data_IF_880019633621
#
_entry.id   IF_880019633621
#
_cell.length_a   1.000
_cell.length_b   1.000
_cell.length_c   1.000
_cell.angle_alpha   90.00
_cell.angle_beta   90.00
_cell.angle_gamma   90.00
#
_symmetry.space_group_name_H-M   'P 1'
#
loop_
_entity.id
_entity.type
_entity.pdbx_description
1 polymer ?
#
# COMPACT_ATOMS: atom_id res chain seq x y z
N UNK A 1 30.52 -10.48 -23.91
CA UNK A 1 30.37 -8.63 -22.87
C UNK A 1 29.34 -9.46 -21.68
N UNK A 2 29.18 -9.24 -20.60
CA UNK A 2 28.19 -9.03 -19.64
C UNK A 2 26.95 -8.47 -19.78
N UNK A 3 26.73 -7.09 -20.06
CA UNK A 3 25.99 -6.21 -20.47
C UNK A 3 25.03 -6.83 -21.21
N UNK A 4 25.74 -7.36 -23.05
CA UNK A 4 25.07 -7.43 -23.99
C UNK A 4 23.73 -9.47 -23.28
N UNK A 5 24.69 -10.01 -22.60
CA UNK A 5 24.10 -11.09 -22.19
C UNK A 5 22.58 -10.09 -20.84
N UNK A 6 22.93 -9.38 -20.57
CA UNK A 6 21.72 -8.83 -19.58
C UNK A 6 20.48 -8.49 -20.05
N UNK A 7 21.07 -7.32 -21.16
CA UNK A 7 19.99 -7.12 -22.31
C UNK A 7 18.85 -7.73 -23.08
N UNK A 8 20.01 -9.08 -23.55
CA UNK A 8 19.11 -10.49 -24.53
C UNK A 8 18.28 -10.75 -22.95
N UNK A 9 18.62 -11.11 -21.84
CA UNK A 9 17.83 -11.79 -21.41
C UNK A 9 16.64 -11.11 -20.88
N UNK A 10 16.58 -9.82 -20.65
CA UNK A 10 15.77 -9.13 -20.56
C UNK A 10 14.67 -9.03 -21.59
N UNK A 11 15.37 -8.84 -22.82
CA UNK A 11 14.47 -8.98 -24.52
C UNK A 11 13.78 -10.08 -23.74
N UNK A 12 14.34 -11.59 -23.49
CA UNK A 12 13.46 -12.51 -24.16
C UNK A 12 12.61 -12.23 -22.46
N UNK A 13 12.67 -12.19 -21.73
CA UNK A 13 11.89 -11.69 -20.46
C UNK A 13 10.33 -11.16 -20.61
N UNK A 14 10.75 -10.18 -21.28
CA UNK A 14 9.74 -9.17 -21.78
C UNK A 14 8.91 -9.94 -23.01
N UNK A 15 9.51 -11.04 -24.17
CA UNK A 15 9.06 -11.06 -25.13
C UNK A 15 8.04 -12.51 -24.35
N UNK A 16 8.29 -13.64 -23.52
CA UNK A 16 7.70 -14.56 -22.84
C UNK A 16 6.57 -13.85 -21.98
N UNK A 17 6.74 -13.09 -21.60
CA UNK A 17 5.51 -12.60 -20.36
C UNK A 17 4.52 -11.45 -21.73
N UNK A 18 5.00 -11.11 -22.94
CA UNK A 18 4.21 -10.89 -24.16
C UNK A 18 3.38 -12.04 -24.36
N UNK A 19 3.65 -12.67 -24.36
CA UNK A 19 3.25 -13.96 -24.78
C UNK A 19 2.27 -14.76 -23.97
N UNK A 20 2.55 -15.07 -22.69
CA UNK A 20 1.57 -15.15 -21.41
C UNK A 20 0.37 -13.90 -21.41
N UNK A 21 0.88 -12.85 -21.46
CA UNK A 21 -0.91 -11.89 -21.57
C UNK A 21 -1.81 -12.50 -23.09
N UNK A 22 -1.15 -12.78 -23.92
CA UNK A 22 -1.91 -12.94 -25.56
C UNK A 22 -2.66 -14.65 -24.88
N UNK A 23 -2.09 -15.07 -24.20
CA UNK A 23 -2.42 -16.29 -23.80
C UNK A 23 -3.99 -16.32 -22.75
N UNK A 24 -3.88 -15.36 -21.79
CA UNK A 24 -4.84 -14.87 -21.16
C UNK A 24 -6.16 -13.56 -21.91
N UNK A 25 -5.35 -13.30 -22.45
CA UNK A 25 -6.74 -11.95 -23.52
C UNK A 25 -7.20 -12.84 -24.33
N UNK A 26 -7.82 -13.88 -24.66
CA UNK A 26 -8.91 -14.58 -25.45
C UNK A 26 -9.68 -13.36 -26.12
N UNK A 27 -10.10 -12.63 -25.51
CA UNK A 27 -11.19 -11.56 -26.16
C UNK A 27 -9.90 -10.88 -26.90
N UNK A 28 -9.02 -10.58 -27.17
CA UNK A 28 -8.56 -9.76 -27.86
C UNK A 28 -8.34 -8.07 -27.11
N UNK A 29 -9.06 -8.27 -26.53
CA UNK A 29 -9.40 -7.07 -25.75
C UNK A 29 -8.37 -6.10 -25.12
N UNK A 30 -7.24 -6.44 -25.02
CA UNK A 30 -6.11 -5.80 -24.98
C UNK A 30 -5.82 -5.76 -23.10
N UNK A 31 -6.84 -5.89 -22.25
CA UNK A 31 -6.82 -5.69 -21.12
C UNK A 31 -7.40 -7.12 -20.24
N UNK A 32 -6.67 -7.48 -18.89
CA UNK A 32 -7.02 -8.38 -18.45
C UNK A 32 -7.94 -8.22 -17.66
N UNK A 33 -9.11 -8.99 -16.90
CA UNK A 33 -10.11 -8.37 -16.25
C UNK A 33 -9.87 -9.37 -14.62
N UNK A 34 -10.19 -9.19 -13.76
CA UNK A 34 -10.04 -9.69 -12.99
C UNK A 34 -10.65 -11.02 -13.01
N UNK A 35 -11.63 -11.25 -13.40
CA UNK A 35 -12.57 -12.30 -13.50
C UNK A 35 -11.37 -13.69 -14.63
N UNK A 36 -10.64 -12.85 -15.65
CA UNK A 36 -10.76 -13.45 -16.63
C UNK A 36 -8.68 -14.13 -16.30
N UNK A 37 -8.45 -13.04 -15.60
CA UNK A 37 -6.86 -13.39 -14.23
C UNK A 37 -6.94 -14.63 -13.85
N UNK A 38 -8.03 -14.75 -12.56
CA UNK A 38 -8.57 -15.74 -12.31
C UNK A 38 -8.86 -16.92 -12.81
N UNK A 39 -9.56 -16.91 -13.51
CA UNK A 39 -10.49 -18.17 -14.21
C UNK A 39 -8.66 -18.77 -14.93
N UNK A 40 -7.92 -18.27 -15.60
CA UNK A 40 -6.33 -18.89 -16.38
C UNK A 40 -5.13 -18.80 -15.45
N UNK A 41 -5.09 -18.05 -14.17
CA UNK A 41 -4.34 -18.61 -13.24
C UNK A 41 -4.23 -19.83 -12.69
N UNK A 42 -5.72 -20.50 -12.79
CA UNK A 42 -5.65 -21.73 -12.23
C UNK A 42 -5.08 -22.97 -13.72
N UNK A 43 -5.03 -22.24 -14.81
CA UNK A 43 -5.01 -23.71 -16.19
C UNK A 43 -3.26 -24.10 -15.40
N UNK A 44 -3.03 -25.16 -16.08
CA UNK A 44 -1.10 -25.71 -15.73
C UNK A 44 -0.53 -24.70 -16.91
N UNK A 45 -0.78 -24.59 -17.98
CA UNK A 45 -0.20 -23.89 -18.53
C UNK A 45 0.12 -22.75 -18.42
N UNK A 46 -0.81 -21.86 -17.82
CA UNK A 46 -0.58 -20.63 -17.67
C UNK A 46 0.37 -20.74 -16.07
N UNK A 47 0.14 -21.45 -14.92
CA UNK A 47 0.57 -21.42 -13.67
C UNK A 47 2.23 -22.09 -14.39
N UNK A 48 2.31 -22.88 -15.09
CA UNK A 48 3.70 -23.27 -15.48
C UNK A 48 4.37 -22.54 -16.33
N UNK A 49 3.99 -21.16 -16.78
CA UNK A 49 4.65 -19.50 -17.61
C UNK A 49 5.07 -18.72 -16.53
N UNK A 50 4.13 -18.89 -15.07
CA UNK A 50 4.27 -18.26 -14.14
C UNK A 50 5.39 -18.66 -13.41
N UNK A 51 5.76 -19.94 -12.81
CA UNK A 51 7.11 -20.55 -12.32
C UNK A 51 8.41 -20.07 -13.27
N UNK A 52 7.76 -20.27 -14.70
CA UNK A 52 9.13 -20.05 -15.61
C UNK A 52 9.62 -18.72 -15.51
N UNK A 53 8.70 -17.70 -15.08
CA UNK A 53 8.90 -16.32 -14.32
C UNK A 53 9.37 -15.80 -13.42
N UNK A 54 9.66 -16.97 -12.13
CA UNK A 54 10.37 -16.55 -11.22
C UNK A 54 9.31 -16.04 -10.02
N UNK A 55 7.90 -16.16 -10.77
CA UNK A 55 6.66 -15.91 -9.84
C UNK A 55 5.82 -16.54 -8.72
N UNK A 56 5.80 -16.50 -7.81
CA UNK A 56 4.75 -17.59 -7.02
C UNK A 56 3.33 -17.03 -6.99
N UNK A 57 2.78 -17.82 -7.64
CA UNK A 57 0.87 -17.85 -7.31
C UNK A 57 0.38 -18.45 -6.65
N UNK A 58 0.64 -18.54 -5.39
CA UNK A 58 0.19 -18.80 -3.96
C UNK A 58 -0.90 -18.06 -3.64
N UNK A 59 -1.02 -16.50 -3.73
CA UNK A 59 -2.51 -15.63 -3.72
C UNK A 59 -2.55 -14.92 -5.03
N UNK A 60 -3.26 -15.62 -6.43
CA UNK A 60 -3.96 -15.24 -7.37
C UNK A 60 -4.52 -13.53 -7.30
N UNK A 61 -5.22 -13.49 -6.05
CA UNK A 61 -6.02 -12.22 -6.26
C UNK A 61 -4.78 -10.97 -5.74
N UNK A 62 -3.65 -11.28 -4.34
CA UNK A 62 -2.73 -10.31 -4.07
C UNK A 62 -1.73 -10.49 -5.72
N UNK A 63 -1.60 -11.48 -6.25
CA UNK A 63 -1.12 -10.38 -7.48
C UNK A 63 -1.42 -9.69 -8.13
N UNK A 64 -2.65 -10.47 -8.83
CA UNK A 64 -3.48 -9.19 -9.89
C UNK A 64 -3.35 -7.78 -8.66
N UNK A 65 -3.49 -7.26 -8.09
CA UNK A 65 -3.68 -6.17 -6.91
C UNK A 65 -2.36 -5.51 -6.90
N UNK A 66 -1.28 -6.49 -7.31
CA UNK A 66 0.21 -5.63 -7.34
C UNK A 66 0.27 -5.53 -8.75
N UNK A 67 -0.13 -6.47 -9.65
CA UNK A 67 -0.19 -5.86 -11.29
C UNK A 67 -1.32 -4.69 -11.43
N UNK A 68 -2.06 -4.47 -10.98
CA UNK A 68 -2.95 -3.09 -10.95
C UNK A 68 -2.75 -2.12 -10.03
N UNK A 69 -1.65 -1.50 -10.27
CA UNK A 69 -1.66 -0.19 -8.89
C UNK A 69 -2.33 0.88 -9.12
N UNK A 70 -3.24 1.07 -10.20
CA UNK A 70 -3.85 2.05 -10.72
C UNK A 70 -5.14 2.11 -9.80
N UNK A 71 -5.93 0.85 -9.31
CA UNK A 71 -7.14 0.24 -9.05
C UNK A 71 -8.21 0.45 -10.09
N UNK A 72 -7.67 0.36 -11.74
CA UNK A 72 -8.66 0.44 -12.83
C UNK A 72 -9.76 -1.06 -12.65
N UNK A 73 -9.41 -2.17 -12.53
CA UNK A 73 -10.00 -3.31 -12.23
C UNK A 73 -9.42 -4.16 -13.57
N UNK A 74 -8.71 -3.56 -14.65
CA UNK A 74 -8.38 -4.20 -15.39
C UNK A 74 -6.96 -4.15 -15.52
N UNK A 75 -5.66 -5.11 -16.32
CA UNK A 75 -4.70 -5.39 -16.04
C UNK A 75 -3.99 -4.95 -17.49
N UNK A 76 -3.78 -3.99 -18.72
CA UNK A 76 -3.09 -3.31 -19.62
C UNK A 76 -2.01 -4.64 -20.15
N UNK A 77 -1.63 -4.32 -21.06
CA UNK A 77 -0.39 -4.88 -21.22
C UNK A 77 1.12 -4.23 -20.89
N UNK A 78 1.08 -3.35 -20.37
CA UNK A 78 2.26 -2.63 -20.24
C UNK A 78 2.33 -2.90 -18.47
N UNK A 79 1.06 -2.78 -18.00
CA UNK A 79 0.92 -2.77 -16.49
C UNK A 79 1.24 -4.25 -16.00
N UNK A 80 1.21 -5.30 -17.40
CA UNK A 80 1.53 -6.67 -16.80
C UNK A 80 2.89 -6.61 -16.84
N UNK A 81 3.47 -6.57 -18.04
CA UNK A 81 5.13 -6.68 -18.51
C UNK A 81 5.72 -5.80 -17.28
N UNK A 82 5.16 -4.83 -16.95
CA UNK A 82 6.37 -3.72 -16.14
C UNK A 82 5.87 -4.45 -14.31
N UNK A 83 4.85 -4.72 -14.33
CA UNK A 83 4.59 -5.49 -13.05
C UNK A 83 4.92 -6.96 -12.56
N UNK A 84 5.36 -7.65 -13.70
CA UNK A 84 5.85 -9.09 -13.79
C UNK A 84 7.34 -8.48 -13.91
N UNK A 85 7.80 -7.61 -14.78
CA UNK A 85 9.18 -6.92 -13.89
C UNK A 85 9.96 -7.08 -12.51
N UNK A 86 8.99 -6.23 -12.20
CA UNK A 86 9.14 -5.87 -10.85
C UNK A 86 8.86 -6.66 -9.55
N UNK A 87 8.18 -7.70 -10.04
CA UNK A 87 7.54 -8.87 -8.85
C UNK A 87 8.71 -9.59 -9.48
N UNK A 88 9.93 -9.97 -10.40
CA UNK A 88 10.49 -11.48 -10.80
C UNK A 88 11.42 -11.03 -9.47
N UNK A 89 11.96 -12.18 -9.02
CA UNK A 89 12.85 -13.05 -8.17
C UNK A 89 13.17 -11.99 -6.95
N UNK A 90 13.96 -11.99 -5.77
CA UNK A 90 13.92 -11.92 -4.71
C UNK A 90 14.19 -10.07 -4.51
N UNK A 91 13.69 -9.40 -4.03
CA UNK A 91 13.72 -7.97 -4.04
C UNK A 91 14.85 -7.34 -3.27
N UNK A 92 15.59 -6.64 -4.16
CA UNK A 92 17.01 -5.87 -3.90
C UNK A 92 17.14 -5.48 -2.61
N UNK A 93 18.55 -5.17 -2.07
CA UNK A 93 18.99 -4.49 -0.85
C UNK A 93 18.59 -3.38 -0.92
N UNK A 94 18.65 -2.57 -2.18
CA UNK A 94 18.00 -1.05 -2.20
C UNK A 94 16.47 -1.05 -2.21
N UNK A 95 15.69 -2.15 -2.69
CA UNK A 95 14.10 -1.94 -1.97
C UNK A 95 14.00 -1.91 -0.67
N UNK A 96 14.38 -3.52 0.04
CA UNK A 96 14.61 -3.24 1.41
C UNK A 96 14.69 -1.88 2.06
N UNK A 97 16.41 -1.08 1.46
CA UNK A 97 16.14 -0.46 2.33
C UNK A 97 15.74 0.74 2.58
N UNK A 98 14.91 1.11 1.03
CA UNK A 98 13.93 1.99 0.48
C UNK A 98 12.52 1.66 1.56
N UNK A 99 11.98 0.44 1.69
CA UNK A 99 10.74 0.44 2.64
C UNK A 99 11.57 0.36 3.95
N UNK A 100 12.70 0.69 4.70
CA UNK A 100 13.26 0.74 5.79
C UNK A 100 13.20 2.71 6.22
N UNK A 101 13.94 3.49 4.98
CA UNK A 101 13.51 4.35 4.79
C UNK A 101 12.40 5.08 5.35
N UNK A 102 11.24 4.53 4.28
CA UNK A 102 9.68 4.59 4.62
C UNK A 102 9.72 4.66 5.63
N UNK A 103 9.33 3.24 6.54
CA UNK A 103 9.11 3.17 7.98
C UNK A 103 9.71 3.98 9.03
N UNK A 104 10.83 4.39 9.09
CA UNK A 104 11.66 4.91 10.12
C UNK A 104 11.42 6.59 9.85
N UNK A 105 10.69 7.15 8.75
CA UNK A 105 10.01 8.44 8.41
C UNK A 105 8.90 8.71 8.80
N UNK A 106 8.02 7.39 8.65
CA UNK A 106 6.44 7.42 9.16
C UNK A 106 6.54 7.55 10.54
N UNK A 107 7.34 6.24 11.42
CA UNK A 107 7.56 6.36 12.28
C UNK A 107 7.95 7.97 13.30
N UNK A 108 8.75 8.47 12.83
CA UNK A 108 9.07 9.72 13.17
C UNK A 108 8.06 11.41 12.97
N UNK A 109 6.89 10.85 12.03
CA UNK A 109 6.15 11.64 11.57
C UNK A 109 5.13 11.16 12.93
N UNK A 110 4.68 10.21 13.01
CA UNK A 110 3.66 9.58 14.32
C UNK A 110 4.13 10.20 15.35
N UNK A 111 5.73 9.87 15.66
CA UNK A 111 6.27 10.59 17.13
C UNK A 111 5.82 11.90 17.46
N UNK A 112 5.41 12.80 16.09
CA UNK A 112 5.81 14.42 15.71
C UNK A 112 4.24 14.74 16.17
N UNK A 113 3.35 13.59 15.69
CA UNK A 113 1.76 13.51 15.97
C UNK A 113 1.49 13.17 17.38
N UNK A 114 1.84 12.61 18.27
CA UNK A 114 1.40 12.53 19.28
C UNK A 114 1.91 13.23 20.43
N UNK A 115 3.22 14.13 19.96
CA UNK A 115 3.89 14.93 20.81
C UNK A 115 3.33 15.86 20.67
N UNK A 116 2.30 16.29 19.02
CA UNK A 116 1.53 17.66 19.17
C UNK A 116 0.26 17.19 20.24
N UNK A 117 -0.66 16.11 20.07
CA UNK A 117 -1.98 15.82 20.49
C UNK A 117 -1.85 16.15 22.12
N UNK A 118 -0.30 15.52 22.41
CA UNK A 118 -0.25 15.77 24.14
C UNK A 118 -0.11 17.01 24.52
N UNK A 119 0.28 17.86 23.50
CA UNK A 119 0.11 19.40 23.94
C UNK A 119 -1.04 20.15 23.89
N UNK A 120 -1.85 20.09 22.88
CA UNK A 120 -3.15 19.80 22.72
C UNK A 120 -3.90 19.88 23.97
N UNK A 121 -3.61 18.78 24.33
CA UNK A 121 -4.81 18.12 25.58
C UNK A 121 -3.83 19.00 26.84
N UNK A 122 -2.82 18.89 26.84
CA UNK A 122 -2.43 19.79 27.96
C UNK A 122 -2.61 21.52 27.99
N UNK A 123 -3.24 22.26 26.74
CA UNK A 123 -3.90 23.57 26.54
C UNK A 123 -5.17 23.39 26.84
N UNK A 124 -5.67 22.30 26.65
CA UNK A 124 -7.44 21.96 26.92
C UNK A 124 -7.32 22.31 28.36
N UNK A 125 -6.40 21.32 29.22
CA UNK A 125 -6.47 21.02 30.76
C UNK A 125 -6.36 22.55 31.08
N UNK A 126 -5.26 22.95 30.85
CA UNK A 126 -5.14 24.57 31.61
C UNK A 126 -6.02 25.53 30.94
N UNK A 127 -6.37 25.62 29.92
CA UNK A 127 -7.79 26.66 29.41
C UNK A 127 -8.97 26.43 30.11
N UNK A 128 -9.26 25.47 30.98
CA UNK A 128 -10.40 24.77 31.62
C UNK A 128 -10.15 25.26 33.04
N UNK A 129 -8.76 25.18 33.48
CA UNK A 129 -8.46 25.77 34.58
C UNK A 129 -8.68 27.81 35.57
N UNK A 130 -9.41 27.98 34.47
CA UNK A 130 -10.04 29.47 35.26
C UNK A 130 -11.18 29.23 35.96
N UNK A 131 -11.20 29.57 37.30
CA UNK A 131 -11.60 29.68 38.24
C UNK A 131 -13.10 30.37 38.11
N UNK A 132 -14.05 30.26 37.79
CA UNK A 132 -15.27 30.61 37.91
C UNK A 132 -15.67 31.06 39.34
N UNK A 133 -15.15 32.64 40.24
CA UNK A 133 -15.29 33.44 41.07
C UNK A 133 -13.76 33.80 41.50
N UNK A 134 -13.58 35.19 41.48
CA UNK A 134 -13.08 35.72 42.76
C UNK A 134 -13.72 36.91 42.49
N UNK A 135 -14.95 37.18 42.99
CA UNK A 135 -15.70 38.76 43.42
C UNK A 135 -16.80 38.45 43.64
N UNK A 136 -17.25 38.24 44.73
CA UNK A 136 -18.06 38.70 45.80
C UNK A 136 -17.90 37.82 47.28
N UNK A 137 -17.41 38.56 47.99
CA UNK A 137 -17.66 38.79 49.00
C UNK A 137 -18.07 40.41 49.50
N UNK A 138 -19.63 40.44 49.66
CA UNK A 138 -19.81 41.81 51.04
C UNK A 138 -21.34 40.92 51.34
N UNK A 139 -21.69 40.33 52.46
CA UNK A 139 -22.74 41.18 52.97
C UNK A 139 -24.51 40.44 52.58
N UNK A 140 -25.24 39.84 52.58
CA UNK A 140 -26.16 39.89 53.72
C UNK A 140 -26.24 38.71 54.72
N UNK A 141 -26.96 38.74 55.81
CA UNK A 141 -27.43 38.14 56.99
C UNK A 141 -28.88 37.73 56.39
N UNK A 142 -29.45 37.25 57.48
CA UNK A 142 -30.55 36.63 57.39
C UNK A 142 -31.93 35.82 56.41
N UNK A 143 -31.99 34.73 56.85
CA UNK A 143 -33.17 33.97 57.19
C UNK A 143 -33.32 32.49 57.39
N UNK A 144 -32.78 31.82 58.71
CA UNK A 144 -33.84 30.62 59.12
C UNK A 144 -34.43 29.15 58.35
N UNK A 145 -33.68 28.50 58.80
CA UNK A 145 -34.07 27.34 58.93
C UNK A 145 -35.67 26.94 58.85
N UNK A 146 -35.78 25.16 58.28
CA UNK A 146 -36.78 24.14 58.12
C UNK A 146 -37.62 24.22 56.94
N UNK A 147 -37.99 23.26 55.97
CA UNK A 147 -38.08 21.61 56.81
C UNK A 147 -37.61 20.87 55.16
#
# INVERSE_FOLDING_TARGET
MVIEAQLKSKKMYTDQVRTLFHLMDEDQSGELSAHAFEEHINEPQVAAYFRALDMDLNNAWKLFTLLDPDNSGTIDLTEFVEGCLKLRGPATRLDIEMVLSVARNTAKRQNQLVGKLESLERRVANRCRRPYGAGALQQDQDEKFEC
#
